data_IF_152276457001
#
_entry.id   IF_152276457001
#
_cell.length_a   1.000
_cell.length_b   1.000
_cell.length_c   1.000
_cell.angle_alpha   90.00
_cell.angle_beta   90.00
_cell.angle_gamma   90.00
#
_symmetry.space_group_name_H-M   'P 1'
#
loop_
_entity.id
_entity.type
_entity.pdbx_description
1 polymer ?
#
# COMPACT_ATOMS: atom_id res chain seq x y z
N UNK A 1 4.26 -18.62 10.67
CA UNK A 1 5.77 -17.69 10.76
C UNK A 1 5.33 -16.53 10.09
N UNK A 2 4.48 -16.29 8.94
CA UNK A 2 4.65 -15.34 8.64
C UNK A 2 3.91 -13.75 9.00
N UNK A 3 3.18 -13.80 10.26
CA UNK A 3 3.00 -12.91 11.04
C UNK A 3 3.75 -12.73 12.08
N UNK A 4 4.39 -13.62 12.07
CA UNK A 4 5.72 -13.28 13.43
C UNK A 4 6.83 -12.79 12.32
N UNK A 5 7.03 -13.06 11.26
CA UNK A 5 8.22 -11.89 10.79
C UNK A 5 7.34 -11.08 10.28
N UNK A 6 6.37 -10.49 10.30
CA UNK A 6 5.99 -9.12 10.66
C UNK A 6 6.32 -8.12 11.64
N UNK A 7 6.32 -9.03 13.22
CA UNK A 7 6.69 -8.54 14.22
C UNK A 7 8.14 -8.36 14.37
N UNK A 8 8.44 -9.48 13.81
CA UNK A 8 9.90 -9.24 14.53
C UNK A 8 10.75 -8.03 13.27
N UNK A 9 10.32 -8.13 12.10
CA UNK A 9 10.73 -7.00 11.07
C UNK A 9 9.98 -5.57 11.54
N UNK A 10 9.44 -5.29 12.77
CA UNK A 10 9.27 -4.06 13.15
C UNK A 10 8.14 -3.17 11.88
N UNK A 11 7.20 -3.97 11.53
CA UNK A 11 6.53 -3.71 9.99
C UNK A 11 5.32 -3.21 10.50
N UNK A 12 4.77 -3.00 11.71
CA UNK A 12 3.73 -2.01 12.37
C UNK A 12 4.32 -0.80 12.25
N UNK A 13 5.23 -0.80 12.72
CA UNK A 13 5.93 0.78 13.19
C UNK A 13 6.53 1.23 12.45
N UNK A 14 6.99 0.61 11.04
CA UNK A 14 7.43 1.18 10.05
C UNK A 14 6.21 1.38 9.36
N UNK A 15 4.87 1.13 8.51
CA UNK A 15 3.78 1.59 7.82
C UNK A 15 3.19 2.92 8.36
N UNK A 16 3.33 2.31 10.26
CA UNK A 16 2.66 3.26 11.29
C UNK A 16 3.50 5.10 10.22
N UNK A 17 4.97 4.90 10.65
CA UNK A 17 6.08 6.21 10.32
C UNK A 17 5.78 6.31 8.87
N UNK A 18 5.66 5.56 7.76
CA UNK A 18 5.64 6.14 6.40
C UNK A 18 3.98 6.58 6.14
N UNK A 19 3.18 6.40 6.56
CA UNK A 19 1.50 6.94 6.72
C UNK A 19 1.72 7.89 7.43
N UNK A 20 2.44 8.18 8.44
CA UNK A 20 2.69 9.58 8.80
C UNK A 20 3.56 10.41 8.51
N UNK A 21 4.31 10.24 8.05
CA UNK A 21 4.87 11.00 7.11
C UNK A 21 4.71 11.55 5.68
N UNK A 22 3.97 10.67 4.38
CA UNK A 22 3.51 11.08 3.61
C UNK A 22 1.86 11.99 4.06
N UNK A 23 1.19 11.62 4.61
CA UNK A 23 0.55 12.65 5.66
C UNK A 23 0.80 13.70 5.89
N UNK A 24 1.71 13.81 6.60
CA UNK A 24 2.67 15.19 7.18
C UNK A 24 2.67 15.86 5.58
N UNK A 25 3.49 15.04 4.59
CA UNK A 25 3.92 15.83 3.73
C UNK A 25 2.53 16.56 2.53
N UNK A 26 1.84 15.77 2.40
CA UNK A 26 0.50 15.80 1.48
C UNK A 26 -0.05 17.25 2.24
N UNK A 27 -0.50 17.15 3.72
CA UNK A 27 -1.14 18.39 4.02
C UNK A 27 -0.29 19.35 4.01
N UNK A 28 1.20 19.55 4.39
CA UNK A 28 1.92 20.45 4.01
C UNK A 28 2.09 21.51 3.11
N UNK A 29 2.26 20.11 1.91
CA UNK A 29 2.23 20.75 0.28
C UNK A 29 1.00 21.48 -0.02
N UNK A 30 -0.53 20.38 0.54
CA UNK A 30 -1.54 21.45 -0.24
C UNK A 30 -1.61 22.50 0.67
N UNK A 31 -0.80 22.84 1.56
CA UNK A 31 -1.03 24.45 2.30
C UNK A 31 -0.66 25.21 1.78
N UNK A 32 0.84 24.97 1.44
CA UNK A 32 1.39 25.86 1.20
C UNK A 32 1.64 26.75 -0.38
N UNK A 33 1.30 25.40 -0.98
CA UNK A 33 0.52 26.00 -2.46
C UNK A 33 -0.29 26.29 -2.60
N UNK A 34 -1.60 26.19 -2.10
CA UNK A 34 -2.88 26.74 -1.98
C UNK A 34 -2.74 28.11 -1.00
N UNK A 35 -1.66 28.77 0.16
CA UNK A 35 -1.11 29.75 0.09
C UNK A 35 -0.70 30.72 -0.86
N UNK A 36 0.02 30.46 -1.80
CA UNK A 36 1.12 30.84 -3.10
C UNK A 36 -0.20 30.68 -3.72
N UNK A 37 -1.14 30.20 -4.05
CA UNK A 37 -2.12 30.29 -5.57
C UNK A 37 -2.96 31.57 -4.93
N UNK A 38 -3.70 31.49 -3.64
CA UNK A 38 -4.81 32.39 -3.28
C UNK A 38 -4.05 33.42 -2.98
N UNK A 39 -2.82 34.15 -2.67
CA UNK A 39 -2.16 35.24 -2.62
C UNK A 39 -1.40 35.82 -3.68
N UNK A 40 -0.34 34.79 -4.37
CA UNK A 40 0.30 35.33 -5.46
C UNK A 40 -0.36 35.66 -6.78
N UNK A 41 -1.14 34.38 -7.00
CA UNK A 41 -1.52 33.81 -8.44
C UNK A 41 -3.23 34.55 -8.61
N UNK A 42 -4.43 34.91 -7.40
CA UNK A 42 -5.42 35.77 -7.28
C UNK A 42 -5.41 37.17 -6.85
N UNK A 43 -4.13 36.85 -6.28
CA UNK A 43 -3.98 38.56 -6.00
C UNK A 43 -5.16 38.84 -4.75
N UNK A 44 -4.69 37.84 -3.71
CA UNK A 44 -6.19 38.19 -2.96
C UNK A 44 -5.41 39.23 -1.48
N UNK A 45 -5.71 40.17 -2.01
CA UNK A 45 -5.71 41.09 -0.54
C UNK A 45 -6.40 41.52 0.77
N UNK A 46 -7.18 40.68 0.50
CA UNK A 46 -8.05 40.62 2.29
C UNK A 46 -7.18 39.90 3.05
N UNK A 47 -7.51 40.10 4.46
CA UNK A 47 -6.48 39.79 5.57
C UNK A 47 -7.58 38.42 5.76
N UNK A 48 -6.61 37.06 5.62
CA UNK A 48 -6.72 35.97 5.90
C UNK A 48 -6.57 35.27 4.38
N UNK A 49 -7.29 34.03 4.39
CA UNK A 49 -7.22 32.99 2.91
C UNK A 49 -8.59 33.23 2.31
N UNK A 50 -8.62 33.19 0.98
CA UNK A 50 -9.99 33.39 0.00
C UNK A 50 -10.25 31.80 -0.28
N UNK A 51 -11.37 31.69 -1.01
CA UNK A 51 -11.72 30.65 -1.98
C UNK A 51 -10.96 29.87 -2.74
N UNK A 52 -10.08 30.78 -3.13
CA UNK A 52 -8.82 30.20 -3.84
C UNK A 52 -7.34 29.42 -3.10
N UNK A 53 -7.80 30.12 -1.50
CA UNK A 53 -6.45 28.69 -0.76
C UNK A 53 -7.90 27.31 -0.58
N UNK A 54 -8.83 27.81 -0.51
CA UNK A 54 -9.75 26.28 0.05
C UNK A 54 -9.82 25.67 -1.29
N UNK A 55 -10.11 25.81 -2.47
CA UNK A 55 -10.52 25.60 -3.34
C UNK A 55 -8.91 24.35 -3.98
N UNK A 56 -7.98 25.36 -3.65
CA UNK A 56 -6.83 24.38 -4.19
C UNK A 56 -6.14 23.43 -3.60
N UNK A 57 -6.70 24.06 -2.22
CA UNK A 57 -5.84 23.07 -0.99
C UNK A 57 -6.66 21.24 -1.12
N UNK A 58 -7.85 21.51 -1.49
CA UNK A 58 -8.94 20.53 -1.75
C UNK A 58 -8.27 19.15 -2.86
N UNK A 59 -8.62 20.13 -4.26
CA UNK A 59 -7.81 19.37 -5.52
C UNK A 59 -6.33 18.92 -4.86
N UNK A 60 -5.26 19.39 -3.93
CA UNK A 60 -4.39 19.24 -3.90
C UNK A 60 -4.06 17.90 -2.93
N UNK A 61 -5.21 17.90 -2.23
CA UNK A 61 -5.42 16.95 -0.92
C UNK A 61 -5.82 15.91 -1.21
N UNK A 62 -7.02 15.67 -2.83
CA UNK A 62 -7.02 14.63 -3.41
C UNK A 62 -5.88 13.95 -4.14
N UNK A 63 -5.01 15.22 -5.19
CA UNK A 63 -4.17 14.54 -6.08
C UNK A 63 -2.79 14.00 -5.19
N UNK A 64 -2.02 14.80 -3.89
CA UNK A 64 -1.25 13.74 -3.23
C UNK A 64 -1.77 12.88 -2.53
N UNK A 65 -3.04 12.98 -2.26
CA UNK A 65 -3.57 12.10 -1.34
C UNK A 65 -3.59 10.43 -2.46
N UNK A 66 -3.79 10.60 -3.65
CA UNK A 66 -3.62 9.35 -4.35
C UNK A 66 -2.45 8.97 -4.54
N UNK A 67 -1.05 10.09 -4.82
CA UNK A 67 0.21 9.37 -5.17
C UNK A 67 0.91 9.01 -3.40
N UNK A 68 0.13 9.53 -2.45
CA UNK A 68 0.34 8.95 -1.32
C UNK A 68 0.12 7.31 -1.14
N UNK A 69 -0.98 7.56 -1.47
CA UNK A 69 -1.75 5.88 -1.56
C UNK A 69 -0.86 5.34 -2.12
N UNK A 70 -0.36 5.57 -3.48
CA UNK A 70 0.26 4.63 -3.76
C UNK A 70 2.18 4.51 -3.42
N UNK A 71 2.17 5.14 -2.97
CA UNK A 71 4.10 5.27 -2.44
C UNK A 71 3.42 4.06 -1.71
N UNK A 72 2.31 4.24 -0.93
CA UNK A 72 2.38 3.47 0.97
C UNK A 72 2.06 1.66 0.47
N UNK A 73 1.21 2.06 -0.72
CA UNK A 73 0.52 0.43 -1.42
C UNK A 73 2.48 -0.38 -1.60
N UNK A 74 3.20 0.86 -2.19
CA UNK A 74 4.58 -0.39 -2.60
C UNK A 74 5.56 -0.05 -1.83
N UNK A 75 5.23 0.53 -0.45
CA UNK A 75 5.73 -0.37 0.15
C UNK A 75 5.21 -1.36 1.11
N UNK A 76 3.96 -1.26 1.71
CA UNK A 76 3.28 -2.61 1.40
C UNK A 76 3.48 -3.69 1.09
N UNK A 77 3.88 -3.84 -0.07
CA UNK A 77 4.27 -4.88 -1.52
C UNK A 77 5.15 -5.11 -0.54
N UNK A 78 5.97 -4.69 -0.74
CA UNK A 78 7.69 -5.29 -0.16
C UNK A 78 7.76 -5.54 0.86
N UNK A 79 7.11 -5.05 1.92
CA UNK A 79 7.30 -6.08 3.04
C UNK A 79 6.69 -7.12 2.96
N UNK A 80 5.31 -7.69 2.36
CA UNK A 80 4.95 -9.02 2.17
C UNK A 80 6.19 -9.55 1.99
N UNK A 81 6.89 -9.38 0.52
CA UNK A 81 8.41 -10.36 0.39
C UNK A 81 8.87 -10.75 1.34
N UNK A 82 9.21 -9.35 2.12
CA UNK A 82 9.99 -9.41 3.20
C UNK A 82 10.05 -10.76 4.24
N UNK A 83 8.30 -10.34 4.71
CA UNK A 83 7.61 -11.50 5.72
C UNK A 83 7.58 -12.86 5.10
N UNK A 84 7.45 -13.08 3.83
CA UNK A 84 7.43 -14.81 3.19
C UNK A 84 8.81 -14.90 3.28
N UNK A 85 10.00 -14.42 3.03
CA UNK A 85 11.21 -14.86 3.18
C UNK A 85 11.71 -14.63 5.10
N UNK A 86 11.13 -14.00 5.70
CA UNK A 86 11.61 -14.27 7.01
C UNK A 86 10.66 -15.33 7.47
N UNK A 87 9.15 -15.87 6.97
CA UNK A 87 8.61 -17.07 7.64
C UNK A 87 9.38 -18.11 7.08
N UNK A 88 9.75 -18.16 5.54
CA UNK A 88 10.49 -19.23 5.28
C UNK A 88 11.90 -19.70 5.80
N UNK A 89 12.41 -18.80 6.59
CA UNK A 89 13.93 -18.51 7.49
C UNK A 89 13.93 -19.07 8.44
N UNK A 90 12.21 -19.20 8.98
CA UNK A 90 11.57 -19.20 10.62
C UNK A 90 11.76 -21.05 10.33
N UNK A 91 10.63 -21.78 9.43
CA UNK A 91 10.93 -22.82 9.44
C UNK A 91 11.64 -23.42 8.30
N UNK A 92 13.00 -23.06 8.59
CA UNK A 92 13.69 -23.18 7.93
C UNK A 92 13.98 -24.08 6.36
N UNK A 93 12.60 -24.03 5.86
CA UNK A 93 12.23 -24.18 4.19
C UNK A 93 11.14 -23.14 3.99
N UNK A 94 11.16 -23.41 2.66
CA UNK A 94 10.28 -22.39 1.77
C UNK A 94 8.73 -23.13 1.04
N UNK A 95 8.93 -24.46 1.10
CA UNK A 95 8.36 -25.17 0.66
C UNK A 95 6.85 -25.00 1.54
N UNK A 96 6.82 -25.07 3.36
CA UNK A 96 5.42 -24.97 3.65
C UNK A 96 5.09 -23.73 3.49
N UNK A 97 5.42 -22.71 3.25
CA UNK A 97 5.19 -20.82 2.80
C UNK A 97 4.79 -21.19 1.57
N UNK A 98 5.56 -21.63 0.39
CA UNK A 98 5.07 -21.70 -0.91
C UNK A 98 3.51 -22.56 -1.07
N UNK A 99 3.29 -23.71 0.13
CA UNK A 99 2.00 -24.50 -0.25
C UNK A 99 1.06 -23.68 0.62
N UNK A 100 1.38 -22.86 1.81
CA UNK A 100 0.53 -22.02 2.59
C UNK A 100 -0.06 -21.26 1.15
N UNK A 101 0.35 -20.38 0.68
CA UNK A 101 0.43 -19.02 -0.75
C UNK A 101 -0.81 -19.66 -1.99
N UNK A 102 -0.01 -21.19 -2.27
CA UNK A 102 -0.75 -21.57 -3.20
C UNK A 102 -2.41 -21.98 -3.19
N UNK A 103 -2.39 -22.63 -1.66
CA UNK A 103 -3.44 -22.83 -1.01
C UNK A 103 -4.67 -21.49 -0.65
N UNK A 104 -4.06 -20.76 -0.60
CA UNK A 104 -4.58 -18.71 -0.41
C UNK A 104 -4.92 -18.21 -1.66
N UNK A 105 -4.33 -19.29 -2.93
CA UNK A 105 -4.37 -19.01 -4.23
C UNK A 105 -5.87 -19.51 -4.47
N UNK A 106 -6.21 -20.40 -4.49
CA UNK A 106 -7.01 -21.60 -4.71
C UNK A 106 -6.27 -22.33 -5.84
N UNK A 107 -5.26 -22.50 -5.76
CA UNK A 107 -4.19 -23.29 -6.84
C UNK A 107 -4.59 -24.97 -6.49
N UNK A 108 -5.15 -25.15 -5.28
CA UNK A 108 -5.92 -26.60 -4.94
C UNK A 108 -7.42 -26.83 -5.90
N UNK A 109 -7.70 -27.67 -6.47
CA UNK A 109 -9.31 -27.91 -6.70
C UNK A 109 -9.80 -28.45 -5.97
N UNK A 110 -10.67 -27.38 -5.24
CA UNK A 110 -11.57 -28.43 -3.77
C UNK A 110 -11.67 -27.85 -2.67
N UNK A 111 -10.44 -27.25 -1.97
CA UNK A 111 -10.45 -26.52 -0.90
C UNK A 111 -11.05 -25.54 -0.47
N UNK A 112 -11.30 -24.22 -1.61
CA UNK A 112 -12.35 -23.18 -0.95
C UNK A 112 -13.59 -23.39 -1.74
N UNK A 113 -14.71 -22.81 -0.33
CA UNK A 113 -16.03 -22.97 -0.98
C UNK A 113 -16.50 -21.90 -1.84
N UNK A 114 -17.27 -22.28 -2.56
CA UNK A 114 -16.99 -21.59 -4.27
C UNK A 114 -17.68 -19.93 -3.58
N UNK A 115 -18.48 -19.83 -2.16
CA UNK A 115 -19.06 -18.50 -1.47
C UNK A 115 -17.52 -17.79 -1.85
N UNK A 116 -16.06 -18.10 -1.04
CA UNK A 116 -15.36 -17.61 -0.49
C UNK A 116 -14.21 -16.40 -2.22
N UNK A 117 -14.55 -17.34 -3.16
CA UNK A 117 -14.28 -17.34 -4.79
C UNK A 117 -15.45 -16.33 -5.10
N UNK A 118 -16.82 -16.24 -5.07
CA UNK A 118 -18.06 -15.26 -5.64
C UNK A 118 -17.74 -13.79 -4.95
N UNK A 119 -16.93 -13.97 -3.27
CA UNK A 119 -16.29 -12.62 -2.54
C UNK A 119 -15.32 -11.65 -3.49
N UNK A 120 -14.50 -12.40 -4.64
CA UNK A 120 -13.77 -11.51 -5.23
C UNK A 120 -11.94 -11.37 -3.95
N UNK A 121 -12.27 -12.27 -3.50
CA UNK A 121 -11.03 -12.46 -2.44
C UNK A 121 -9.42 -12.88 -3.71
N UNK A 122 -9.84 -13.43 -4.80
CA UNK A 122 -9.06 -13.66 -5.95
C UNK A 122 -9.37 -13.33 -7.16
N UNK A 123 -9.60 -11.86 -7.16
CA UNK A 123 -9.74 -10.50 -8.39
C UNK A 123 -8.21 -10.09 -8.38
N UNK A 124 -7.62 -10.64 -9.14
CA UNK A 124 -6.14 -9.62 -9.59
C UNK A 124 -6.64 -8.83 -9.96
N UNK A 125 -6.13 -7.49 -9.20
CA UNK A 125 -6.01 -6.08 -9.49
C UNK A 125 -5.69 -6.01 -10.77
N UNK A 126 -6.08 -5.40 -12.12
CA UNK A 126 -5.43 -4.81 -13.33
C UNK A 126 -5.48 -3.89 -13.61
N UNK A 127 -4.52 -3.40 -14.08
CA UNK A 127 -3.93 -2.05 -14.36
C UNK A 127 -3.61 -0.92 -13.28
N UNK A 128 -4.50 0.27 -13.20
CA UNK A 128 -4.15 0.91 -12.50
C UNK A 128 -4.54 0.34 -11.20
N UNK A 129 -5.41 -0.18 -11.34
CA UNK A 129 -6.36 -0.59 -9.47
C UNK A 129 -4.78 -1.28 -8.85
N UNK A 130 -4.15 -2.36 -9.82
CA UNK A 130 -3.11 -2.48 -8.94
C UNK A 130 -2.31 -1.77 -8.44
N UNK A 131 -2.14 -0.58 -8.84
CA UNK A 131 -1.05 0.13 -7.86
C UNK A 131 -1.35 0.49 -6.26
N UNK A 132 -2.48 0.11 -6.38
CA UNK A 132 -3.01 0.56 -5.15
C UNK A 132 -3.52 -0.55 -4.28
N UNK A 133 -3.37 -2.01 -4.73
CA UNK A 133 -3.28 -3.29 -4.19
C UNK A 133 -2.19 -2.76 -2.57
N UNK A 134 -2.40 -3.68 -1.56
CA UNK A 134 -1.53 -3.63 -0.23
C UNK A 134 -0.93 -4.78 -0.64
N UNK A 135 -1.21 -6.01 -0.99
CA UNK A 135 -0.86 -7.08 -1.08
C UNK A 135 -0.38 -7.41 -2.33
N UNK A 136 0.79 -7.58 -2.62
CA UNK A 136 1.55 -8.33 -3.95
C UNK A 136 0.33 -9.79 -4.57
N UNK A 137 0.34 -10.04 -5.50
CA UNK A 137 -0.51 -11.22 -6.78
C UNK A 137 0.54 -12.24 -5.83
N UNK A 138 -0.47 -13.14 -5.54
CA UNK A 138 0.15 -14.62 -4.73
C UNK A 138 1.02 -15.08 -5.75
N UNK A 139 1.30 -15.01 -7.05
CA UNK A 139 1.81 -15.92 -7.87
C UNK A 139 3.36 -15.39 -7.65
N UNK A 140 3.58 -13.86 -8.07
CA UNK A 140 4.70 -13.28 -7.61
C UNK A 140 5.16 -13.52 -6.61
N UNK A 141 4.74 -13.90 -5.45
CA UNK A 141 5.05 -13.99 -3.93
C UNK A 141 5.89 -15.49 -4.24
N UNK A 142 5.09 -16.14 -4.79
CA UNK A 142 5.44 -17.64 -4.77
C UNK A 142 6.73 -17.66 -5.60
N UNK A 143 7.05 -17.59 -6.83
CA UNK A 143 8.38 -16.74 -7.36
C UNK A 143 9.15 -15.89 -6.81
N UNK A 144 8.62 -15.41 -5.99
CA UNK A 144 10.24 -14.63 -4.89
C UNK A 144 10.49 -15.14 -3.95
N UNK A 145 10.13 -16.44 -3.67
CA UNK A 145 10.14 -17.76 -2.89
C UNK A 145 11.41 -18.24 -3.10
N UNK A 146 10.40 -18.73 -4.61
CA UNK A 146 11.29 -20.13 -5.22
C UNK A 146 12.79 -19.20 -5.94
N UNK A 147 13.10 -18.20 -5.88
CA UNK A 147 14.18 -17.05 -6.67
C UNK A 147 14.72 -16.83 -5.59
N UNK A 148 14.79 -17.03 -4.37
CA UNK A 148 15.00 -16.46 -3.22
C UNK A 148 16.21 -17.87 -2.97
N UNK A 149 18.16 -17.57 -2.79
CA UNK A 149 18.57 -18.21 -2.26
C UNK A 149 18.65 -19.24 -0.85
#
# INVERSE_FOLDING_TARGET
AHEVAHVANGDMVTMALIQGVMNTFVVFLSRVIGYFVDKVILRNERDGVGIGYFVTTIVLDIVFGVLAAIVVASFSRQREYRADAGAANLMGRKQPMINALARLGGYEPGTLPKQMAAMGINAKPSGLMALFSSHPPIEDRIKALQQAQ
#
